data_IF_434060515775
#
_entry.id   IF_434060515775
#
_cell.length_a   1.000
_cell.length_b   1.000
_cell.length_c   1.000
_cell.angle_alpha   90.00
_cell.angle_beta   90.00
_cell.angle_gamma   90.00
#
_symmetry.space_group_name_H-M   'P 1'
#
loop_
_entity.id
_entity.type
_entity.pdbx_description
1 polymer ?
#
# COMPACT_ATOMS: atom_id res chain seq x y z
N UNK A 1 6.29 -9.15 16.02
CA UNK A 1 4.40 -8.75 15.20
C UNK A 1 4.57 -9.93 14.45
N UNK A 2 3.20 -10.07 14.05
CA UNK A 2 2.61 -10.91 13.67
C UNK A 2 2.38 -10.49 12.02
N UNK A 3 2.79 -11.34 10.92
CA UNK A 3 2.55 -10.71 9.53
C UNK A 3 1.45 -11.14 9.19
N UNK A 4 0.63 -10.17 9.17
CA UNK A 4 -0.86 -9.86 8.55
C UNK A 4 -0.75 -10.23 7.10
N UNK A 5 -0.64 -11.53 6.63
CA UNK A 5 -1.00 -12.09 5.25
C UNK A 5 -2.67 -11.35 4.65
N UNK A 6 -2.47 -11.18 4.09
CA UNK A 6 -3.83 -10.76 3.24
C UNK A 6 -4.91 -12.02 2.41
N UNK A 7 -5.82 -12.35 2.93
CA UNK A 7 -6.15 -13.60 2.52
C UNK A 7 -6.87 -13.55 1.48
N UNK A 8 -7.25 -12.01 0.70
CA UNK A 8 -8.23 -12.10 -0.67
C UNK A 8 -7.70 -10.48 -0.87
N UNK A 9 -8.15 -10.16 -2.13
CA UNK A 9 -8.25 -8.37 -2.66
C UNK A 9 -8.79 -7.65 -1.93
N UNK A 10 -10.07 -7.73 -1.40
CA UNK A 10 -11.07 -6.95 -0.59
C UNK A 10 -10.24 -6.62 1.11
N UNK A 11 -9.48 -7.87 1.51
CA UNK A 11 -8.51 -7.62 2.98
C UNK A 11 -7.47 -6.59 2.78
N UNK A 12 -6.70 -7.07 1.26
CA UNK A 12 -5.50 -6.51 0.76
C UNK A 12 -6.03 -4.50 0.71
N UNK A 13 -7.38 -4.29 0.36
CA UNK A 13 -7.97 -3.09 0.12
C UNK A 13 -8.03 -2.37 1.25
N UNK A 14 -8.77 -2.81 2.05
CA UNK A 14 -8.95 -2.59 3.51
C UNK A 14 -7.60 -1.92 4.40
N UNK A 15 -6.78 -2.75 4.27
CA UNK A 15 -5.21 -2.59 4.71
C UNK A 15 -4.25 -1.15 3.98
N UNK A 16 -4.93 -0.88 3.09
CA UNK A 16 -4.32 0.22 2.19
C UNK A 16 -4.77 2.02 2.81
N UNK A 17 -3.86 2.74 3.10
CA UNK A 17 -3.91 3.97 3.48
C UNK A 17 -4.77 4.90 2.47
N UNK A 18 -5.36 6.10 2.57
CA UNK A 18 -6.21 7.33 2.02
C UNK A 18 -5.52 7.41 0.70
N UNK A 19 -5.60 7.41 -0.11
CA UNK A 19 -5.16 7.98 -1.98
C UNK A 19 -4.36 6.65 -2.30
N UNK A 20 -4.15 5.66 -1.32
CA UNK A 20 -3.37 4.55 -2.13
C UNK A 20 -3.75 4.12 -3.26
N UNK A 21 -5.21 3.96 -3.74
CA UNK A 21 -5.29 3.84 -5.19
C UNK A 21 -4.67 4.09 -6.37
N UNK A 22 -5.04 5.76 -5.77
CA UNK A 22 -4.72 6.58 -7.09
C UNK A 22 -3.15 6.79 -7.09
N UNK A 23 -2.34 5.94 -6.18
CA UNK A 23 -0.77 6.01 -6.35
C UNK A 23 -0.55 4.60 -7.12
N UNK A 24 -0.98 3.53 -6.83
CA UNK A 24 -1.06 2.30 -7.11
C UNK A 24 -1.24 2.49 -8.68
N UNK A 25 -2.45 3.32 -9.51
CA UNK A 25 -3.11 3.42 -10.45
C UNK A 25 -1.64 4.11 -11.12
N UNK A 26 -1.19 5.10 -10.63
CA UNK A 26 -0.43 5.65 -11.28
C UNK A 26 1.25 4.87 -11.60
N UNK A 27 1.84 3.91 -10.13
CA UNK A 27 3.12 3.20 -10.20
C UNK A 27 2.64 2.11 -11.67
N UNK A 28 1.33 1.47 -11.62
CA UNK A 28 1.13 0.09 -12.23
C UNK A 28 0.90 1.14 -13.93
N UNK A 29 0.50 1.98 -13.90
CA UNK A 29 0.48 3.10 -15.33
C UNK A 29 -1.23 2.57 -15.61
N UNK A 30 -1.82 2.56 -14.34
CA UNK A 30 -3.30 2.07 -15.44
C UNK A 30 -4.29 2.81 -14.55
N UNK A 31 -5.35 3.21 -15.17
CA UNK A 31 -6.45 3.69 -15.01
C UNK A 31 -7.17 3.62 -13.44
N UNK A 32 -7.28 4.70 -12.27
CA UNK A 32 -7.88 4.51 -11.40
C UNK A 32 -9.09 3.40 -11.41
N UNK A 33 -9.89 3.66 -12.17
CA UNK A 33 -11.31 3.02 -12.30
C UNK A 33 -10.52 1.27 -12.54
N UNK A 34 -9.79 1.01 -13.45
CA UNK A 34 -9.30 -0.32 -13.29
C UNK A 34 -8.56 -1.26 -12.35
N UNK A 35 -7.79 -0.15 -11.43
CA UNK A 35 -7.05 -0.16 -10.16
C UNK A 35 -8.39 -0.45 -8.66
N UNK A 36 -9.60 0.16 -9.18
CA UNK A 36 -10.30 0.57 -8.01
C UNK A 36 -11.44 -1.20 -8.17
N UNK A 37 -11.72 -1.22 -9.47
CA UNK A 37 -12.47 -2.42 -10.00
C UNK A 37 -11.68 -3.51 -9.75
N UNK A 38 -10.21 -3.82 -9.94
CA UNK A 38 -9.71 -5.11 -9.29
C UNK A 38 -9.76 -5.29 -8.08
N UNK A 39 -9.54 -4.23 -7.02
CA UNK A 39 -9.64 -4.58 -5.96
C UNK A 39 -11.81 -4.78 -5.54
N UNK A 40 -12.10 -4.06 -5.71
CA UNK A 40 -13.56 -4.69 -5.64
C UNK A 40 -14.52 -5.74 -6.33
N UNK A 41 -13.40 -6.59 -6.93
CA UNK A 41 -13.57 -7.83 -8.10
C UNK A 41 -14.73 -7.31 -8.87
N UNK A 42 -14.70 -5.96 -9.39
CA UNK A 42 -15.87 -6.01 -10.43
C UNK A 42 -15.77 -5.99 -11.55
N UNK A 43 -14.30 -6.42 -12.08
CA UNK A 43 -13.92 -6.53 -13.40
C UNK A 43 -13.12 -7.52 -13.88
N UNK A 44 -13.25 -8.64 -14.86
CA UNK A 44 -12.35 -9.25 -15.42
C UNK A 44 -10.79 -8.48 -15.58
N UNK A 45 -10.15 -8.85 -14.81
CA UNK A 45 -8.43 -8.25 -15.38
C UNK A 45 -7.58 -9.05 -15.82
N UNK A 46 -6.83 -9.01 -16.75
CA UNK A 46 -5.92 -10.25 -17.14
C UNK A 46 -4.96 -9.99 -16.07
N UNK A 47 -4.32 -11.28 -16.63
CA UNK A 47 -3.10 -12.19 -15.29
C UNK A 47 -1.92 -10.18 -15.72
N UNK A 48 -2.07 -9.83 -16.54
CA UNK A 48 -0.52 -8.83 -17.11
C UNK A 48 -0.92 -7.71 -16.12
N UNK A 49 -2.36 -7.19 -16.15
CA UNK A 49 -2.84 -5.88 -15.46
C UNK A 49 -2.46 -6.31 -13.85
N UNK A 50 -3.05 -8.18 -13.49
CA UNK A 50 -3.54 -8.05 -12.24
C UNK A 50 -1.63 -8.28 -11.51
N UNK A 51 -0.83 -8.82 -12.34
CA UNK A 51 0.66 -8.56 -12.07
C UNK A 51 1.14 -7.25 -11.98
N UNK A 52 0.47 -5.94 -12.31
CA UNK A 52 0.97 -4.45 -12.07
C UNK A 52 0.25 -4.24 -11.23
N UNK A 53 -0.81 -4.46 -10.80
CA UNK A 53 -1.39 -3.75 -9.78
C UNK A 53 -0.65 -4.53 -8.56
N UNK A 54 -0.42 -5.70 -8.20
CA UNK A 54 -0.20 -6.69 -7.00
C UNK A 54 1.31 -5.95 -7.12
N UNK A 55 2.15 -5.76 -8.29
CA UNK A 55 3.64 -5.50 -7.86
C UNK A 55 3.80 -3.84 -7.24
N UNK A 56 2.67 -2.92 -7.90
CA UNK A 56 2.71 -1.32 -7.82
C UNK A 56 2.03 -1.43 -6.20
N UNK A 57 1.30 -2.11 -5.76
CA UNK A 57 0.95 -2.47 -4.21
C UNK A 57 1.52 -2.94 -3.56
N UNK A 58 2.74 -3.64 -4.15
CA UNK A 58 3.90 -4.00 -2.97
C UNK A 58 5.21 -2.91 -2.84
N UNK A 59 4.82 -2.41 -4.04
CA UNK A 59 6.14 -1.55 -3.95
C UNK A 59 5.72 -0.07 -2.73
N UNK A 60 4.44 0.30 -3.18
CA UNK A 60 3.60 1.35 -2.74
C UNK A 60 4.11 0.82 -1.05
N UNK A 61 3.49 -0.18 -0.34
CA UNK A 61 3.48 -1.27 1.02
C UNK A 61 5.19 -0.93 1.78
N UNK A 62 5.96 -1.19 0.63
CA UNK A 62 7.46 -1.28 1.30
C UNK A 62 7.63 0.49 1.57
N UNK A 63 7.30 1.48 0.27
CA UNK A 63 7.27 2.93 0.61
C UNK A 63 7.23 3.08 2.16
N UNK A 64 5.81 2.93 2.29
CA UNK A 64 5.15 3.41 3.88
C UNK A 64 5.68 2.40 4.87
N UNK A 65 6.57 1.34 4.56
CA UNK A 65 7.62 0.86 5.51
C UNK A 65 7.97 1.52 6.29
N UNK A 66 8.79 1.97 5.36
CA UNK A 66 10.46 2.79 4.74
C UNK A 66 10.30 4.10 5.90
N UNK A 67 9.18 5.00 5.37
CA UNK A 67 8.79 6.12 5.84
C UNK A 67 7.68 5.77 7.51
N UNK A 68 7.81 5.05 7.68
CA UNK A 68 7.29 4.61 9.39
C UNK A 68 8.41 4.31 10.40
N UNK A 69 9.22 3.60 9.42
CA UNK A 69 10.50 3.26 10.09
C UNK A 69 11.16 4.65 10.46
N UNK A 70 11.00 5.58 9.32
CA UNK A 70 11.92 7.02 9.66
C UNK A 70 11.39 7.53 10.75
N UNK A 71 10.07 7.89 10.43
CA UNK A 71 8.83 8.89 11.57
C UNK A 71 8.84 8.14 13.20
N UNK A 72 9.63 6.38 13.03
CA UNK A 72 9.94 5.68 14.78
C UNK A 72 11.10 6.64 15.23
N UNK A 73 12.29 6.52 14.44
CA UNK A 73 12.93 7.02 14.80
C UNK A 73 13.33 8.85 15.25
N UNK A 74 12.83 9.63 14.44
CA UNK A 74 12.74 10.60 14.47
C UNK A 74 11.98 11.20 16.06
N UNK A 75 11.07 10.31 16.12
CA UNK A 75 9.98 10.27 17.53
C UNK A 75 10.96 9.83 18.63
N UNK A 76 11.44 9.08 18.50
CA UNK A 76 12.43 8.71 19.55
C UNK A 76 13.57 9.61 20.15
N UNK A 77 14.37 10.35 18.86
CA UNK A 77 14.92 11.29 19.06
C UNK A 77 14.46 12.30 20.11
N UNK A 78 13.37 12.49 19.62
CA UNK A 78 12.38 14.00 20.09
C UNK A 78 11.88 13.74 21.57
N UNK A 79 12.48 12.50 22.00
CA UNK A 79 11.39 12.03 23.19
C UNK A 79 12.26 11.78 24.17
N UNK A 80 14.09 11.39 23.80
CA UNK A 80 15.24 11.23 24.34
C UNK A 80 15.43 12.70 24.58
N UNK A 81 15.07 13.84 24.13
CA UNK A 81 15.86 14.90 24.02
C UNK A 81 14.84 16.58 25.02
N UNK A 82 13.83 15.79 25.39
CA UNK A 82 12.65 16.06 26.23
C UNK A 82 12.65 15.72 27.66
N UNK A 83 13.60 14.65 27.52
CA UNK A 83 13.70 13.56 28.88
C UNK A 83 15.07 14.50 29.80
N UNK A 84 15.62 14.84 29.18
CA UNK A 84 17.09 16.09 29.40
C UNK A 84 16.54 17.49 29.85
#
# INVERSE_FOLDING_TARGET
MQRITPKSKIELRAMLPNGALTEIATKSNLTFSRVQGFFASKYKTSEREEAQILKATAELLEEIEQERKEAYKALASVLINLSN
#
